data_IF_146432946936
#
_entry.id   IF_146432946936
#
_cell.length_a   1.000
_cell.length_b   1.000
_cell.length_c   1.000
_cell.angle_alpha   90.00
_cell.angle_beta   90.00
_cell.angle_gamma   90.00
#
_symmetry.space_group_name_H-M   'P 1'
#
loop_
_entity.id
_entity.type
_entity.pdbx_description
1 polymer ?
#
# COMPACT_ATOMS: atom_id res chain seq x y z
N UNK A 1 -108.54 45.27 98.06
CA UNK A 1 -109.86 45.35 97.01
C UNK A 1 -109.52 46.73 96.19
N UNK A 2 -109.17 46.04 94.89
CA UNK A 2 -108.96 44.93 94.66
C UNK A 2 -108.58 44.82 92.64
N UNK A 3 -107.46 45.96 92.74
CA UNK A 3 -107.24 46.24 91.23
C UNK A 3 -105.79 46.79 91.16
N UNK A 4 -104.84 46.47 92.32
CA UNK A 4 -103.97 46.86 92.09
C UNK A 4 -103.02 45.66 92.16
N UNK A 5 -103.71 44.29 92.90
CA UNK A 5 -102.66 43.01 92.78
C UNK A 5 -102.61 42.28 91.38
N UNK A 6 -103.69 42.83 90.81
CA UNK A 6 -104.05 42.10 89.68
C UNK A 6 -102.84 42.64 88.35
N UNK A 7 -102.33 43.67 88.41
CA UNK A 7 -101.71 44.53 87.55
C UNK A 7 -99.90 44.07 87.94
N UNK A 8 -99.98 43.86 88.74
CA UNK A 8 -98.57 43.39 89.56
C UNK A 8 -98.45 41.99 89.27
N UNK A 9 -99.35 40.85 89.17
CA UNK A 9 -99.69 39.46 88.87
C UNK A 9 -99.51 39.45 87.64
N UNK A 10 -100.14 40.14 86.80
CA UNK A 10 -100.17 40.26 85.18
C UNK A 10 -99.08 40.48 84.65
N UNK A 11 -98.04 41.77 85.27
CA UNK A 11 -96.56 42.00 84.65
C UNK A 11 -95.66 41.54 85.11
N UNK A 12 -95.63 40.74 86.04
CA UNK A 12 -94.63 39.39 86.52
C UNK A 12 -94.26 38.53 85.59
N UNK A 13 -95.31 37.76 85.23
CA UNK A 13 -95.32 36.53 84.14
C UNK A 13 -94.51 36.98 82.78
N UNK A 14 -94.95 38.45 82.18
CA UNK A 14 -94.74 38.66 80.97
C UNK A 14 -93.65 39.43 81.01
N UNK A 15 -93.04 40.21 82.29
CA UNK A 15 -91.80 40.40 82.44
C UNK A 15 -90.72 39.25 82.00
N UNK A 16 -90.89 38.37 82.92
CA UNK A 16 -90.26 37.12 83.21
C UNK A 16 -90.02 36.00 82.23
N UNK A 17 -91.13 36.34 81.32
CA UNK A 17 -91.36 35.63 79.68
C UNK A 17 -90.45 36.68 78.62
N UNK A 18 -90.56 37.78 78.93
CA UNK A 18 -89.52 39.27 77.99
C UNK A 18 -88.28 38.52 78.52
N UNK A 19 -87.94 38.11 79.38
CA UNK A 19 -86.20 38.64 80.21
C UNK A 19 -86.00 36.87 79.68
N UNK A 20 -86.68 35.54 79.70
CA UNK A 20 -86.64 34.55 79.28
C UNK A 20 -86.24 34.46 77.79
N UNK A 21 -86.98 35.03 76.83
CA UNK A 21 -87.02 35.61 75.76
C UNK A 21 -85.62 36.08 75.32
N UNK A 22 -85.21 37.47 75.98
CA UNK A 22 -84.38 38.33 75.78
C UNK A 22 -82.98 37.40 76.01
N UNK A 23 -82.79 36.54 77.28
CA UNK A 23 -82.20 35.54 77.51
C UNK A 23 -81.74 34.54 75.99
N UNK A 24 -82.99 34.10 75.83
CA UNK A 24 -83.10 33.29 75.01
C UNK A 24 -82.23 33.69 73.42
N UNK A 25 -82.72 34.84 72.77
CA UNK A 25 -82.07 35.63 71.78
C UNK A 25 -80.53 35.57 72.28
N UNK A 26 -79.96 36.18 73.44
CA UNK A 26 -78.93 36.47 73.49
C UNK A 26 -77.68 35.21 73.32
N UNK A 27 -78.35 34.15 73.47
CA UNK A 27 -77.98 32.79 73.75
C UNK A 27 -78.28 32.37 72.19
N UNK A 28 -78.70 32.55 71.39
CA UNK A 28 -79.06 32.47 69.85
C UNK A 28 -77.73 33.01 68.99
N UNK A 29 -77.95 34.61 69.45
CA UNK A 29 -76.86 35.61 68.70
C UNK A 29 -75.64 35.31 69.51
N UNK A 30 -75.08 34.50 70.87
CA UNK A 30 -73.89 34.27 71.17
C UNK A 30 -73.41 32.79 69.94
N UNK A 31 -74.55 31.94 69.80
CA UNK A 31 -74.17 30.84 69.26
C UNK A 31 -74.22 30.75 67.95
N UNK A 32 -74.81 32.23 67.03
CA UNK A 32 -74.65 32.34 65.61
C UNK A 32 -73.25 33.03 65.93
N UNK A 33 -73.10 34.15 66.27
CA UNK A 33 -71.61 34.17 66.65
C UNK A 33 -70.33 33.39 66.98
N UNK A 34 -70.25 32.36 67.81
CA UNK A 34 -69.69 31.34 67.81
C UNK A 34 -69.47 30.56 66.58
N UNK A 35 -70.45 29.99 65.92
CA UNK A 35 -70.53 29.37 65.09
C UNK A 35 -70.11 29.80 63.61
N UNK A 36 -70.23 31.41 63.48
CA UNK A 36 -69.57 32.47 62.52
C UNK A 36 -67.72 32.32 62.63
N UNK A 37 -67.66 32.49 64.18
CA UNK A 37 -65.79 32.56 64.31
C UNK A 37 -65.29 30.81 63.91
N UNK A 38 -66.07 30.17 64.18
CA UNK A 38 -65.77 28.39 63.63
C UNK A 38 -65.65 28.20 62.80
N UNK A 39 -66.55 28.81 61.78
CA UNK A 39 -66.82 28.11 60.55
C UNK A 39 -65.73 28.93 59.50
N UNK A 40 -65.33 30.41 59.90
CA UNK A 40 -64.25 30.79 59.60
C UNK A 40 -62.96 30.63 59.73
N UNK A 41 -62.39 29.90 60.81
CA UNK A 41 -61.58 29.51 61.26
C UNK A 41 -61.12 28.22 60.97
N UNK A 42 -62.38 27.51 60.33
CA UNK A 42 -61.90 26.06 59.89
C UNK A 42 -61.84 26.46 58.16
N UNK A 43 -62.25 27.47 57.60
CA UNK A 43 -61.98 27.73 56.30
C UNK A 43 -60.41 28.17 56.38
N UNK A 44 -59.79 28.60 56.93
CA UNK A 44 -58.88 29.45 57.11
C UNK A 44 -57.98 28.78 57.57
N UNK A 45 -58.25 27.58 58.06
CA UNK A 45 -56.93 26.33 58.63
C UNK A 45 -56.97 25.64 57.21
N UNK A 46 -58.48 25.26 56.60
CA UNK A 46 -58.55 24.27 55.26
C UNK A 46 -57.69 24.72 54.29
N UNK A 47 -57.97 26.43 53.80
CA UNK A 47 -57.02 27.01 53.19
C UNK A 47 -55.30 26.77 53.16
N UNK A 48 -55.09 27.00 54.41
CA UNK A 48 -53.62 27.14 55.04
C UNK A 48 -53.28 25.59 54.56
N UNK A 49 -53.73 24.69 55.10
CA UNK A 49 -53.43 23.04 54.86
C UNK A 49 -53.24 22.72 53.26
N UNK A 50 -54.53 23.49 52.42
CA UNK A 50 -54.47 23.37 50.87
C UNK A 50 -53.19 24.49 49.95
N UNK A 51 -52.87 25.12 50.73
CA UNK A 51 -51.63 26.15 50.52
C UNK A 51 -50.73 25.53 50.40
N UNK A 52 -50.15 25.01 51.78
CA UNK A 52 -49.26 23.99 52.52
C UNK A 52 -48.69 22.72 51.31
N UNK A 53 -49.85 21.96 50.83
CA UNK A 53 -50.06 20.85 50.09
C UNK A 53 -49.42 21.63 48.73
N UNK A 54 -49.94 22.46 48.04
CA UNK A 54 -49.27 22.91 47.02
C UNK A 54 -48.21 23.20 47.19
N UNK A 55 -47.46 23.90 48.21
CA UNK A 55 -45.69 24.56 48.19
C UNK A 55 -45.12 23.15 48.04
N UNK A 56 -45.63 22.02 49.08
CA UNK A 56 -44.36 20.31 49.06
C UNK A 56 -45.06 19.74 47.76
N UNK A 57 -45.89 20.26 47.02
CA UNK A 57 -46.35 19.31 46.13
C UNK A 57 -45.38 20.11 44.66
N UNK A 58 -44.82 21.29 44.45
CA UNK A 58 -44.45 21.98 43.62
C UNK A 58 -42.46 21.76 43.83
N UNK A 59 -42.04 21.51 45.18
CA UNK A 59 -40.85 21.27 45.20
C UNK A 59 -40.56 19.54 45.05
N UNK A 60 -41.45 18.97 45.66
CA UNK A 60 -41.18 17.57 44.40
C UNK A 60 -41.42 17.61 43.60
N UNK A 61 -42.21 18.14 42.53
CA UNK A 61 -41.72 18.32 41.25
C UNK A 61 -40.69 19.04 40.72
N UNK A 62 -40.39 19.97 41.43
CA UNK A 62 -39.05 20.85 41.02
C UNK A 62 -37.51 19.61 41.25
N UNK A 63 -37.87 19.07 42.52
CA UNK A 63 -36.54 17.83 43.05
C UNK A 63 -36.74 17.18 41.68
N UNK A 64 -37.45 16.30 41.44
CA UNK A 64 -38.26 15.32 40.40
C UNK A 64 -37.49 15.77 39.26
N UNK A 65 -37.68 16.87 38.82
CA UNK A 65 -37.14 17.72 37.92
C UNK A 65 -35.31 17.55 37.54
N UNK A 66 -35.03 18.04 38.97
CA UNK A 66 -33.41 18.18 38.78
C UNK A 66 -33.31 16.69 38.88
N UNK A 67 -33.29 15.73 39.20
CA UNK A 67 -33.04 14.77 39.29
C UNK A 67 -32.94 13.99 37.92
N UNK A 68 -33.95 14.39 37.31
CA UNK A 68 -34.34 13.27 35.84
C UNK A 68 -33.08 14.39 35.24
N UNK A 69 -33.53 15.58 35.34
CA UNK A 69 -31.99 16.62 34.35
C UNK A 69 -30.65 15.48 34.35
N UNK A 70 -29.96 15.57 35.66
CA UNK A 70 -28.90 15.21 36.20
C UNK A 70 -28.81 13.73 35.56
N UNK A 71 -29.63 13.09 35.92
CA UNK A 71 -29.56 11.73 35.00
C UNK A 71 -29.32 11.65 33.61
N UNK A 72 -30.52 12.50 33.12
CA UNK A 72 -30.21 12.24 31.29
C UNK A 72 -29.27 13.33 30.50
N UNK A 73 -28.78 14.45 31.83
CA UNK A 73 -27.58 14.73 31.11
C UNK A 73 -26.29 13.77 31.30
N UNK A 74 -25.70 13.01 32.49
CA UNK A 74 -25.17 12.28 32.34
C UNK A 74 -25.24 10.59 31.25
N UNK A 75 -26.62 10.18 31.41
CA UNK A 75 -26.52 9.38 30.85
C UNK A 75 -27.00 9.29 29.01
N UNK A 76 -27.53 10.65 28.43
CA UNK A 76 -27.49 11.23 27.27
C UNK A 76 -26.40 11.91 26.71
N UNK A 77 -26.47 13.08 27.22
CA UNK A 77 -25.68 14.45 26.44
C UNK A 77 -24.05 14.17 26.63
N UNK A 78 -23.80 13.82 27.78
CA UNK A 78 -22.13 13.36 28.37
C UNK A 78 -21.97 12.45 26.86
N UNK A 79 -22.04 11.45 27.36
CA UNK A 79 -21.37 10.02 25.90
C UNK A 79 -21.91 10.42 25.09
N UNK A 80 -22.99 11.00 24.58
CA UNK A 80 -23.50 11.86 22.83
C UNK A 80 -22.15 12.75 22.25
N UNK A 81 -21.42 13.64 23.46
CA UNK A 81 -20.34 14.57 23.64
C UNK A 81 -19.34 14.22 22.78
N UNK A 82 -18.87 12.90 24.35
CA UNK A 82 -17.90 12.23 23.94
C UNK A 82 -17.83 11.53 22.46
N UNK A 83 -18.50 10.75 21.90
CA UNK A 83 -18.78 10.26 20.29
C UNK A 83 -18.42 11.26 19.98
N UNK A 84 -19.11 12.46 20.16
CA UNK A 84 -18.63 13.71 18.57
C UNK A 84 -17.49 14.12 18.79
N UNK A 85 -16.96 14.14 19.80
CA UNK A 85 -15.33 15.10 20.35
C UNK A 85 -14.35 13.50 19.41
N UNK A 86 -14.75 11.74 19.29
CA UNK A 86 -13.88 11.24 19.24
C UNK A 86 -14.09 10.81 17.60
N UNK A 87 -15.45 10.82 17.41
CA UNK A 87 -15.38 11.40 15.43
C UNK A 87 -15.12 12.27 14.93
N UNK A 88 -14.65 13.19 15.60
CA UNK A 88 -14.20 14.69 15.24
C UNK A 88 -12.09 14.23 15.54
N UNK A 89 -11.19 13.75 16.05
CA UNK A 89 -10.40 13.03 16.31
C UNK A 89 -10.00 12.12 15.58
N UNK A 90 -10.82 11.02 14.83
CA UNK A 90 -10.85 10.29 14.13
C UNK A 90 -10.78 10.61 12.86
N UNK A 91 -11.72 11.97 12.54
CA UNK A 91 -11.55 12.41 10.97
C UNK A 91 -10.33 13.18 10.81
N UNK A 92 -9.74 13.74 12.08
CA UNK A 92 -8.63 14.33 12.24
C UNK A 92 -7.12 13.41 11.84
N UNK A 93 -7.70 11.98 11.87
CA UNK A 93 -6.14 11.25 12.13
C UNK A 93 -5.73 10.62 13.31
N UNK A 94 -6.45 11.08 14.40
CA UNK A 94 -5.61 10.83 15.58
C UNK A 94 -6.61 9.51 16.16
N UNK A 95 -5.70 8.61 15.88
CA UNK A 95 -6.07 6.81 16.58
C UNK A 95 -5.55 6.53 17.54
N UNK A 96 -4.57 7.43 18.32
CA UNK A 96 -4.11 7.15 19.66
C UNK A 96 -4.67 6.89 21.05
N UNK A 97 -5.92 7.94 20.90
CA UNK A 97 -7.02 8.11 21.79
C UNK A 97 -7.86 7.14 22.61
N UNK A 98 -7.79 6.19 24.07
CA UNK A 98 -8.50 5.29 24.03
C UNK A 98 -9.97 5.60 24.36
N UNK A 99 -10.77 5.27 23.46
CA UNK A 99 -12.39 5.17 23.63
C UNK A 99 -12.61 4.59 25.41
N UNK A 100 -13.67 5.09 25.84
CA UNK A 100 -13.82 4.76 27.16
C UNK A 100 -15.72 4.33 27.03
N UNK A 101 -15.85 3.14 26.84
CA UNK A 101 -17.30 2.55 27.18
C UNK A 101 -18.04 3.00 28.40
N UNK A 102 -19.09 3.38 28.85
CA UNK A 102 -19.73 3.28 30.04
C UNK A 102 -21.70 3.07 29.63
N UNK A 103 -21.84 2.44 30.37
CA UNK A 103 -23.26 1.95 30.12
C UNK A 103 -23.62 0.82 29.24
N UNK A 104 -24.74 0.83 29.03
CA UNK A 104 -25.07 -0.27 27.71
C UNK A 104 -26.32 0.23 27.33
N UNK A 105 -26.76 1.40 27.09
CA UNK A 105 -27.89 1.74 26.39
C UNK A 105 -27.29 2.42 25.08
N UNK A 106 -28.35 3.22 24.13
CA UNK A 106 -27.91 3.28 22.87
C UNK A 106 -26.72 4.14 22.50
N UNK A 107 -26.13 5.67 23.32
CA UNK A 107 -25.16 6.30 23.26
C UNK A 107 -23.69 5.21 23.50
N UNK A 108 -23.97 4.46 24.52
CA UNK A 108 -22.93 3.25 24.94
C UNK A 108 -22.35 2.65 23.57
N UNK A 109 -23.40 2.15 22.99
CA UNK A 109 -23.20 1.30 21.59
C UNK A 109 -22.78 1.52 20.56
N UNK A 110 -22.99 3.32 20.41
CA UNK A 110 -22.74 4.16 19.48
C UNK A 110 -21.10 4.27 19.74
N UNK A 111 -20.40 4.80 20.98
CA UNK A 111 -19.30 4.39 21.24
C UNK A 111 -18.36 3.24 21.07
N UNK A 112 -19.03 2.21 21.23
CA UNK A 112 -18.33 0.90 20.99
C UNK A 112 -18.09 0.84 19.25
N UNK A 113 -19.26 0.98 18.59
CA UNK A 113 -19.12 1.11 16.88
C UNK A 113 -17.93 2.21 16.64
N UNK A 114 -17.96 2.78 17.75
CA UNK A 114 -16.79 4.35 17.01
C UNK A 114 -15.49 3.70 17.57
N UNK A 115 -15.26 2.97 18.70
CA UNK A 115 -14.05 2.32 19.59
C UNK A 115 -13.73 1.24 17.84
N UNK A 116 -14.37 0.77 17.60
CA UNK A 116 -14.35 -0.82 16.57
C UNK A 116 -13.78 0.27 14.72
N UNK A 117 -14.47 1.06 14.27
CA UNK A 117 -14.16 1.93 13.71
C UNK A 117 -12.26 2.12 14.13
N UNK A 118 -12.03 3.54 14.92
CA UNK A 118 -11.08 3.38 15.35
C UNK A 118 -9.61 2.28 15.56
N UNK A 119 -10.09 1.43 15.99
CA UNK A 119 -9.04 -0.06 15.71
C UNK A 119 -8.87 -0.86 14.19
N UNK A 120 -9.78 -0.74 13.52
CA UNK A 120 -9.78 -1.15 11.74
C UNK A 120 -9.51 -0.24 11.43
N UNK A 121 -9.44 1.30 11.28
CA UNK A 121 -8.38 1.99 10.55
C UNK A 121 -6.85 2.27 11.34
N UNK A 122 -6.79 2.32 12.20
CA UNK A 122 -5.31 2.01 13.21
C UNK A 122 -4.76 0.65 12.47
N UNK A 123 -5.68 -0.53 12.68
CA UNK A 123 -5.07 -1.62 12.11
C UNK A 123 -4.69 -1.77 10.28
N UNK A 124 -5.19 -1.37 9.82
CA UNK A 124 -5.11 -0.91 8.17
C UNK A 124 -3.79 0.20 8.04
N UNK A 125 -3.67 1.36 8.62
CA UNK A 125 -2.66 2.19 8.80
C UNK A 125 -1.31 1.70 9.37
N UNK A 126 -1.16 0.43 10.25
CA UNK A 126 0.14 -0.09 10.45
C UNK A 126 0.01 -1.27 8.71
N UNK A 127 -0.75 -1.65 8.70
CA UNK A 127 -0.51 -2.63 7.54
C UNK A 127 -0.06 -1.96 6.57
N UNK A 128 -0.60 -0.70 6.16
CA UNK A 128 0.12 0.46 4.88
C UNK A 128 1.51 0.69 4.98
N UNK A 129 1.84 0.92 6.71
CA UNK A 129 3.50 1.15 7.09
C UNK A 129 4.27 -0.04 6.88
N UNK A 130 3.98 -0.78 6.82
CA UNK A 130 4.50 -2.24 7.03
C UNK A 130 4.71 -2.73 5.61
N UNK A 131 3.78 -2.46 4.68
CA UNK A 131 3.99 -2.70 3.24
C UNK A 131 4.51 -1.83 2.81
N UNK A 132 4.92 -0.26 3.31
CA UNK A 132 5.67 1.10 2.44
C UNK A 132 6.83 0.58 3.30
N UNK A 133 7.22 0.19 4.69
CA UNK A 133 8.82 -0.18 4.68
C UNK A 133 9.27 -1.45 3.55
N UNK A 134 8.35 -2.46 3.25
CA UNK A 134 8.74 -3.84 2.19
C UNK A 134 8.91 -3.02 1.11
N UNK A 135 8.11 -2.28 0.40
CA UNK A 135 8.36 -1.92 -0.82
C UNK A 135 9.63 -1.06 -0.80
N UNK A 136 10.20 0.16 0.22
CA UNK A 136 11.00 0.67 0.16
C UNK A 136 12.30 -0.41 0.10
N UNK A 137 12.69 -1.31 1.31
CA UNK A 137 13.50 -2.49 0.73
C UNK A 137 13.84 -3.17 -0.13
N UNK A 138 12.87 -3.27 -0.92
CA UNK A 138 12.33 -4.32 -2.54
C UNK A 138 13.02 -2.90 -3.05
N UNK A 139 12.63 -1.64 -3.23
CA UNK A 139 13.54 -0.54 -3.75
C UNK A 139 15.33 -0.86 -4.20
N UNK A 140 15.27 -1.00 -2.71
CA UNK A 140 16.90 -0.36 -2.13
C UNK A 140 17.51 -2.05 -2.90
N UNK A 141 17.39 -2.79 -2.72
CA UNK A 141 17.30 -4.00 -3.07
C UNK A 141 17.35 -4.36 -5.10
N UNK A 142 16.37 -3.95 -5.35
CA UNK A 142 16.23 -3.36 -7.31
C UNK A 142 17.45 -2.53 -7.44
N UNK A 143 17.59 -1.45 -6.52
CA UNK A 143 18.56 -0.44 -7.09
C UNK A 143 20.28 -1.13 -7.08
N UNK A 144 20.31 -2.33 -6.22
CA UNK A 144 21.72 -2.60 -6.02
C UNK A 144 22.04 -3.61 -7.11
N UNK A 145 20.70 -4.50 -7.53
CA UNK A 145 20.52 -5.57 -8.59
C UNK A 145 21.03 -4.81 -10.00
N UNK A 146 20.23 -3.32 -10.14
CA UNK A 146 20.47 -2.71 -11.16
C UNK A 146 21.87 -2.00 -11.23
N UNK A 147 22.52 -1.93 -10.10
CA UNK A 147 23.72 -1.64 -10.79
C UNK A 147 24.71 -2.75 -10.61
N UNK A 148 24.39 -3.49 -10.19
CA UNK A 148 25.62 -4.61 -10.65
C UNK A 148 25.33 -5.40 -11.73
N UNK A 149 23.73 -5.56 -12.72
CA UNK A 149 23.70 -5.55 -14.04
C UNK A 149 24.78 -4.40 -14.89
N UNK A 150 24.51 -3.50 -14.28
CA UNK A 150 24.88 -2.16 -15.34
C UNK A 150 26.62 -2.57 -15.43
N UNK A 151 26.93 -3.24 -13.88
CA UNK A 151 28.52 -3.48 -14.37
C UNK A 151 28.94 -4.33 -15.46
N UNK A 152 27.86 -5.64 -15.45
CA UNK A 152 27.82 -6.55 -15.74
C UNK A 152 27.81 -6.39 -17.14
N UNK A 153 26.74 -5.44 -18.01
CA UNK A 153 26.66 -4.82 -19.18
C UNK A 153 27.80 -3.97 -19.69
N UNK A 154 28.88 -3.23 -18.57
CA UNK A 154 29.79 -2.67 -19.31
C UNK A 154 30.70 -3.94 -19.65
N UNK A 155 31.14 -4.93 -18.89
CA UNK A 155 31.78 -5.46 -18.90
C UNK A 155 32.12 -6.46 -20.24
N UNK A 156 30.26 -7.28 -20.59
CA UNK A 156 30.11 -7.23 -21.80
C UNK A 156 30.59 -6.81 -22.97
N UNK A 157 30.14 -5.23 -23.02
CA UNK A 157 30.34 -4.40 -24.06
C UNK A 157 32.05 -4.61 -23.99
N UNK A 158 32.90 -4.47 -23.35
CA UNK A 158 34.04 -4.68 -23.48
C UNK A 158 34.41 -6.33 -24.10
N UNK A 159 33.96 -7.10 -24.10
CA UNK A 159 34.11 -8.28 -24.23
C UNK A 159 33.92 -8.91 -25.78
N UNK A 160 33.07 -7.97 -25.99
CA UNK A 160 32.05 -7.75 -27.22
C UNK A 160 32.98 -7.04 -28.21
N UNK A 161 33.56 -5.71 -27.71
CA UNK A 161 34.62 -5.17 -28.49
C UNK A 161 36.19 -5.78 -29.12
N UNK A 162 36.04 -6.72 -27.76
CA UNK A 162 37.67 -7.66 -28.28
C UNK A 162 37.28 -8.72 -29.14
N UNK A 163 35.61 -9.60 -29.35
CA UNK A 163 35.11 -10.45 -30.20
C UNK A 163 35.35 -9.46 -31.77
N UNK A 164 35.07 -8.41 -31.61
CA UNK A 164 34.67 -7.77 -32.69
C UNK A 164 36.43 -7.48 -33.20
N UNK A 165 37.27 -7.50 -32.44
CA UNK A 165 38.60 -7.12 -33.28
C UNK A 165 39.31 -8.65 -33.26
N UNK A 166 38.90 -9.71 -32.71
CA UNK A 166 39.14 -11.00 -33.02
C UNK A 166 38.79 -11.18 -34.19
N UNK A 167 37.86 -10.96 -34.68
CA UNK A 167 37.33 -11.15 -35.81
C UNK A 167 37.37 -10.84 -36.93
N UNK A 168 37.85 -9.62 -36.62
CA UNK A 168 39.02 -8.27 -37.77
C UNK A 168 39.95 -9.07 -37.90
N UNK A 169 41.06 -9.41 -36.86
CA UNK A 169 42.12 -10.61 -37.20
C UNK A 169 42.00 -11.73 -37.79
N UNK A 170 40.72 -12.54 -37.96
CA UNK A 170 40.71 -13.69 -38.26
C UNK A 170 40.23 -13.61 -39.73
N UNK A 171 39.38 -12.38 -40.21
CA UNK A 171 39.51 -11.94 -41.44
C UNK A 171 40.57 -11.58 -42.48
N UNK A 172 41.75 -11.25 -41.61
CA UNK A 172 42.68 -10.80 -42.15
C UNK A 172 43.46 -11.31 -42.35
N UNK A 173 43.85 -12.70 -40.90
CA UNK A 173 44.61 -13.76 -41.41
C UNK A 173 44.17 -14.57 -42.53
N UNK A 174 42.47 -14.78 -43.21
CA UNK A 174 41.53 -15.46 -43.93
C UNK A 174 42.47 -15.17 -45.25
N UNK A 175 42.15 -13.99 -45.17
CA UNK A 175 42.93 -13.27 -46.43
C UNK A 175 44.24 -13.56 -46.65
N UNK A 176 44.91 -13.40 -45.76
CA UNK A 176 46.26 -14.10 -46.08
C UNK A 176 46.75 -15.03 -46.67
N UNK A 177 45.50 -15.99 -45.64
CA UNK A 177 46.18 -17.57 -46.63
C UNK A 177 45.44 -17.55 -47.74
N UNK A 178 44.51 -17.09 -48.30
CA UNK A 178 43.99 -16.71 -49.58
C UNK A 178 44.70 -16.13 -50.58
N UNK A 179 45.24 -15.35 -50.40
CA UNK A 179 46.54 -15.04 -50.78
C UNK A 179 47.97 -15.56 -51.35
N UNK A 180 48.03 -16.14 -50.43
CA UNK A 180 49.39 -17.11 -50.15
C UNK A 180 49.17 -18.37 -50.97
N UNK A 181 47.64 -18.71 -50.88
CA UNK A 181 47.41 -20.24 -51.53
C UNK A 181 47.15 -19.76 -53.08
N UNK A 182 46.74 -18.56 -53.51
CA UNK A 182 47.08 -18.26 -54.74
C UNK A 182 48.41 -18.16 -55.47
N UNK A 183 49.16 -16.99 -54.44
CA UNK A 183 50.40 -17.02 -54.97
C UNK A 183 51.23 -18.43 -55.11
N UNK A 184 50.73 -19.40 -54.40
CA UNK A 184 51.46 -21.01 -54.42
C UNK A 184 50.92 -21.65 -55.53
N UNK A 185 49.80 -21.32 -56.05
CA UNK A 185 49.52 -21.67 -57.42
C UNK A 185 50.18 -21.18 -58.35
N UNK A 186 50.33 -20.09 -58.61
CA UNK A 186 51.28 -19.37 -59.73
C UNK A 186 52.48 -19.91 -59.76
N UNK A 187 52.97 -20.09 -58.52
CA UNK A 187 54.79 -20.31 -58.14
C UNK A 187 54.30 -21.57 -58.96
N UNK A 188 53.74 -22.73 -58.48
CA UNK A 188 53.58 -24.36 -59.37
C UNK A 188 53.19 -23.96 -60.45
N UNK A 189 52.16 -23.20 -61.10
CA UNK A 189 52.62 -23.48 -62.18
C UNK A 189 53.52 -22.80 -63.50
N UNK A 190 54.20 -22.02 -62.96
CA UNK A 190 55.74 -21.79 -63.46
C UNK A 190 56.56 -22.39 -63.30
N UNK A 191 56.74 -23.21 -62.30
CA UNK A 191 57.49 -24.51 -61.91
C UNK A 191 57.34 -25.58 -62.75
N UNK A 192 55.52 -25.88 -62.79
CA UNK A 192 55.39 -26.63 -63.94
C UNK A 192 55.98 -26.65 -65.86
N UNK A 193 55.58 -24.79 -66.21
CA UNK A 193 56.39 -24.46 -66.97
C UNK A 193 58.19 -24.92 -67.32
N UNK A 194 58.81 -24.37 -66.57
CA UNK A 194 60.24 -24.67 -66.34
C UNK A 194 59.92 -25.71 -66.34
N UNK A 195 59.67 -26.92 -65.80
CA UNK A 195 60.04 -28.16 -65.84
C UNK A 195 59.62 -28.87 -67.79
N UNK A 196 58.52 -28.37 -68.18
CA UNK A 196 58.11 -28.52 -69.47
C UNK A 196 59.96 -28.14 -70.60
N UNK A 197 59.78 -26.98 -69.96
CA UNK A 197 61.10 -26.20 -71.17
C UNK A 197 62.84 -27.14 -70.53
N UNK A 198 62.56 -27.62 -69.71
CA UNK A 198 63.85 -28.28 -69.18
C UNK A 198 63.61 -29.42 -69.88
N UNK A 199 62.81 -30.73 -70.14
CA UNK A 199 62.15 -31.45 -70.62
C UNK A 199 62.41 -31.78 -71.87
N UNK A 200 62.57 -30.71 -72.69
CA UNK A 200 62.59 -29.76 -73.95
C UNK A 200 64.34 -30.09 -74.28
N UNK A 201 64.48 -29.64 -73.54
CA UNK A 201 66.47 -29.52 -73.28
C UNK A 201 66.94 -30.98 -73.42
N UNK A 202 65.99 -31.36 -72.37
CA UNK A 202 66.86 -32.85 -72.06
C UNK A 202 66.72 -33.61 -73.62
N UNK A 203 65.73 -33.35 -73.86
CA UNK A 203 64.98 -34.61 -75.53
C UNK A 203 66.22 -34.18 -76.85
N UNK A 204 66.27 -32.56 -76.84
CA UNK A 204 67.22 -31.97 -77.62
C UNK A 204 68.82 -32.42 -77.02
N UNK A 205 69.57 -32.87 -76.17
CA UNK A 205 70.56 -33.26 -75.80
C UNK A 205 70.79 -34.84 -75.91
N UNK A 206 69.33 -35.87 -75.79
CA UNK A 206 69.40 -36.77 -76.14
C UNK A 206 69.45 -37.16 -77.90
N UNK A 207 68.78 -36.34 -78.75
CA UNK A 207 68.70 -36.12 -80.01
C UNK A 207 69.87 -35.80 -80.73
N UNK A 208 71.23 -34.84 -79.60
CA UNK A 208 72.46 -34.82 -80.43
C UNK A 208 73.41 -35.81 -79.61
N UNK A 209 72.97 -36.70 -78.85
CA UNK A 209 73.63 -37.65 -78.59
C UNK A 209 73.93 -38.84 -79.20
N UNK A 210 72.37 -39.24 -79.87
CA UNK A 210 72.07 -39.95 -80.80
C UNK A 210 73.20 -39.60 -82.33
N UNK A 211 72.59 -38.56 -82.86
CA UNK A 211 73.58 -37.75 -83.78
C UNK A 211 75.05 -38.09 -83.55
N UNK A 212 75.56 -37.55 -82.07
CA UNK A 212 77.06 -37.87 -81.99
C UNK A 212 77.41 -39.44 -81.89
N UNK A 213 76.47 -40.49 -81.36
CA UNK A 213 76.95 -41.53 -81.37
C UNK A 213 76.29 -42.21 -83.02
N UNK A 214 75.92 -41.92 -84.01
CA UNK A 214 75.80 -41.93 -85.19
C UNK A 214 77.15 -41.76 -85.89
N UNK A 215 77.93 -40.46 -85.49
CA UNK A 215 78.88 -39.57 -86.75
C UNK A 215 79.88 -40.55 -85.90
N UNK A 216 80.45 -41.16 -84.58
CA UNK A 216 81.30 -41.76 -84.15
C UNK A 216 81.23 -42.82 -84.83
N UNK A 217 79.95 -43.60 -85.01
CA UNK A 217 80.35 -45.24 -85.92
C UNK A 217 80.39 -44.86 -87.30
N UNK A 218 80.09 -43.53 -87.64
CA UNK A 218 80.36 -43.60 -89.14
C UNK A 218 82.06 -43.71 -89.47
N UNK A 219 82.59 -42.80 -88.54
CA UNK A 219 83.91 -42.75 -88.05
C UNK A 219 84.71 -43.54 -88.17
N UNK A 220 84.32 -44.25 -87.02
CA UNK A 220 84.52 -45.77 -87.18
C UNK A 220 84.79 -47.26 -88.34
N UNK A 221 83.68 -46.81 -89.30
CA UNK A 221 83.68 -47.34 -90.29
C UNK A 221 84.75 -46.86 -91.17
N UNK A 222 84.80 -45.86 -91.57
CA UNK A 222 86.13 -45.27 -92.31
C UNK A 222 87.25 -44.99 -91.87
N UNK A 223 87.51 -45.09 -90.42
CA UNK A 223 88.67 -45.82 -90.49
C UNK A 223 89.02 -47.45 -90.06
N UNK A 224 88.39 -48.07 -90.36
CA UNK A 224 88.07 -49.78 -90.83
C UNK A 224 88.50 -49.85 -92.21
N UNK A 225 87.45 -48.83 -93.42
CA UNK A 225 88.03 -48.87 -94.37
C UNK A 225 89.19 -48.41 -94.68
N UNK A 226 90.10 -47.12 -94.26
CA UNK A 226 91.47 -47.01 -94.13
C UNK A 226 92.50 -47.68 -94.04
N UNK A 227 91.79 -48.92 -92.94
CA UNK A 227 93.14 -49.75 -92.53
C UNK A 227 92.78 -50.96 -93.38
N UNK A 228 91.90 -50.89 -94.04
CA UNK A 228 91.50 -52.17 -95.38
C UNK A 228 92.54 -51.91 -96.16
N UNK A 229 91.94 -50.56 -96.81
CA UNK A 229 93.48 -49.59 -98.08
C UNK A 229 94.43 -49.65 -97.66
N UNK A 230 94.84 -49.46 -96.18
CA UNK A 230 96.62 -49.36 -95.96
C UNK A 230 96.69 -50.88 -96.56
N UNK A 231 95.95 -51.56 -95.76
CA UNK A 231 96.44 -53.32 -95.73
C UNK A 231 96.56 -53.53 -97.43
N UNK A 232 95.94 -53.57 -98.35
CA UNK A 232 95.62 -53.71 -99.68
C UNK A 232 97.18 -53.19 -100.35
N UNK A 233 97.97 -51.76 -100.00
CA UNK A 233 98.29 -50.94 -100.32
C UNK A 233 99.60 -52.08 -99.79
N UNK A 234 99.79 -52.51 -98.32
CA UNK A 234 100.59 -53.17 -97.88
C UNK A 234 100.66 -54.44 -98.80
N UNK A 235 100.11 -54.96 -99.06
CA UNK A 235 100.11 -56.73 -100.28
C UNK A 235 100.77 -56.34 -101.69
N UNK A 236 100.28 -54.67 -102.28
CA UNK A 236 101.26 -54.47 -103.46
C UNK A 236 102.80 -54.28 -103.15
N UNK A 237 103.09 -53.91 -102.05
CA UNK A 237 104.47 -53.57 -101.85
C UNK A 237 105.71 -54.85 -101.30
N UNK A 238 104.72 -55.95 -101.81
CA UNK A 238 105.74 -57.18 -101.23
C UNK A 238 105.42 -58.27 -102.49
#
# INVERSE_FOLDING_TARGET
>A
VERGDEIEVANGPLASAADQMMAALNKLIKFNEQGAVHAADQTSKAFDAAVFMIVVALILILMLMVVIAIVLTRSIVSPLSEAVIVADRVSSGDLTQNIHVTGSDEPAHLLIALKRMQDSLHETIEKISESSNMLASASEELHAVTEDTNRGLNQQSAEIDQAATAVNQMTAAVEEVARNAVNTADDSKAADKSTYQGREKVSQALESINRLVGNVSDTSEEVKLLAQNANEISQVLV
#
